data_IF_953599656567
#
_entry.id   IF_953599656567
#
_cell.length_a   1.000
_cell.length_b   1.000
_cell.length_c   1.000
_cell.angle_alpha   90.00
_cell.angle_beta   90.00
_cell.angle_gamma   90.00
#
_symmetry.space_group_name_H-M   'P 1'
#
loop_
_entity.id
_entity.type
_entity.pdbx_description
1 polymer ?
#
# COMPACT_ATOMS: atom_id res chain seq x y z
N UNK A 1 39.09 18.96 -11.77
CA UNK A 1 39.00 20.14 -10.20
C UNK A 1 37.68 19.42 -9.13
N UNK A 2 38.32 19.11 -7.87
CA UNK A 2 37.39 18.55 -7.15
C UNK A 2 36.70 19.75 -5.93
N UNK A 3 35.30 19.63 -6.13
CA UNK A 3 34.49 20.33 -5.62
C UNK A 3 34.94 20.84 -4.28
N UNK A 4 35.37 21.89 -3.39
CA UNK A 4 36.14 22.12 -1.98
C UNK A 4 34.67 23.11 -1.61
N UNK A 5 34.60 23.06 -0.26
CA UNK A 5 33.92 24.12 0.72
C UNK A 5 34.93 24.05 1.59
N UNK A 6 34.32 25.43 2.29
CA UNK A 6 34.81 25.87 3.71
C UNK A 6 33.62 25.26 5.01
N UNK A 7 34.18 24.54 5.71
CA UNK A 7 34.30 23.92 6.67
C UNK A 7 34.31 24.96 7.94
N UNK A 8 33.66 25.06 9.09
CA UNK A 8 34.05 25.21 10.23
C UNK A 8 33.92 24.15 11.29
N UNK A 9 35.14 23.98 11.69
CA UNK A 9 35.53 22.90 12.61
C UNK A 9 36.18 23.79 14.06
N UNK A 10 35.35 23.25 15.17
CA UNK A 10 35.99 23.80 16.57
C UNK A 10 36.86 25.18 16.40
N UNK A 11 35.86 25.93 15.53
CA UNK A 11 36.11 27.78 15.82
C UNK A 11 37.23 28.14 14.14
N UNK A 12 37.50 26.82 13.91
CA UNK A 12 38.56 27.09 12.43
C UNK A 12 37.78 27.00 11.22
N UNK A 13 38.48 27.49 10.04
CA UNK A 13 38.05 27.50 9.50
C UNK A 13 38.96 26.34 8.38
N UNK A 14 38.09 25.37 8.19
CA UNK A 14 39.30 24.43 7.13
C UNK A 14 38.78 24.42 5.47
N UNK A 15 39.31 24.46 4.15
CA UNK A 15 38.83 23.89 3.12
C UNK A 15 39.27 22.53 2.87
N UNK A 16 37.91 21.61 2.06
CA UNK A 16 38.47 20.78 1.95
C UNK A 16 37.33 20.20 1.16
N UNK A 17 37.68 19.10 0.34
CA UNK A 17 36.39 18.33 -0.64
C UNK A 17 35.51 17.67 0.46
N UNK A 18 34.41 16.65 -0.50
CA UNK A 18 33.29 16.44 0.07
C UNK A 18 33.88 15.15 0.92
N UNK A 19 34.98 14.00 0.06
CA UNK A 19 35.85 13.10 0.84
C UNK A 19 36.25 12.98 1.47
N UNK A 20 37.10 14.39 2.08
CA UNK A 20 38.14 14.60 2.99
C UNK A 20 37.30 15.11 4.06
N UNK A 21 36.34 15.70 3.83
CA UNK A 21 35.27 15.61 5.27
C UNK A 21 34.10 14.72 5.76
N UNK A 22 33.78 13.96 4.42
CA UNK A 22 33.37 12.51 5.13
C UNK A 22 34.34 11.62 5.68
N UNK A 23 35.48 11.67 5.63
CA UNK A 23 36.70 10.74 6.61
C UNK A 23 36.91 11.73 7.75
N UNK A 24 36.91 12.72 7.70
CA UNK A 24 37.18 13.61 8.69
C UNK A 24 36.45 13.62 9.69
N UNK A 25 34.59 13.39 9.57
CA UNK A 25 33.16 12.84 10.33
C UNK A 25 32.87 11.69 10.31
N UNK A 26 33.72 10.62 9.96
CA UNK A 26 33.53 8.85 9.61
C UNK A 26 33.24 8.70 11.30
N UNK A 27 33.90 8.78 12.52
CA UNK A 27 33.35 8.44 13.68
C UNK A 27 31.74 8.76 14.11
N UNK A 28 32.11 10.24 13.60
CA UNK A 28 29.95 10.91 14.14
C UNK A 28 29.17 10.65 13.51
N UNK A 29 29.42 9.83 11.95
CA UNK A 29 28.70 9.60 11.35
C UNK A 29 28.20 7.57 11.17
N UNK A 30 29.40 6.99 11.71
CA UNK A 30 28.80 5.18 12.63
C UNK A 30 28.04 5.69 13.58
N UNK A 31 28.69 6.67 14.90
CA UNK A 31 27.83 7.18 15.87
C UNK A 31 26.10 7.01 15.53
N UNK A 32 26.40 8.05 14.63
CA UNK A 32 24.58 8.20 14.14
C UNK A 32 23.87 7.01 13.46
N UNK A 33 24.70 6.37 12.74
CA UNK A 33 23.70 5.19 11.96
C UNK A 33 23.56 4.27 13.48
N UNK A 34 24.64 4.11 14.42
CA UNK A 34 24.48 2.81 15.33
C UNK A 34 23.14 3.65 16.17
N UNK A 35 22.88 5.13 16.76
CA UNK A 35 21.68 5.16 17.07
C UNK A 35 20.73 4.87 16.49
N UNK A 36 20.46 4.98 15.31
CA UNK A 36 19.30 4.69 14.06
C UNK A 36 19.01 3.27 14.01
N UNK A 37 19.82 2.37 14.24
CA UNK A 37 19.87 0.79 14.60
C UNK A 37 18.35 0.59 14.72
N UNK A 38 17.68 1.24 15.20
CA UNK A 38 16.14 0.71 15.25
C UNK A 38 15.35 1.02 14.09
N UNK A 39 15.79 1.62 13.82
CA UNK A 39 14.79 2.13 12.31
C UNK A 39 14.61 0.97 11.54
N UNK A 40 13.17 0.35 10.59
CA UNK A 40 12.65 -0.72 9.79
C UNK A 40 13.47 -0.72 8.20
N UNK A 41 14.99 -0.39 8.67
CA UNK A 41 15.94 -0.46 7.43
C UNK A 41 17.24 -1.38 7.87
N UNK A 42 17.31 -1.89 7.04
CA UNK A 42 18.83 -2.70 7.35
C UNK A 42 19.83 -1.69 7.48
N UNK A 43 21.32 -2.35 8.31
CA UNK A 43 22.09 -1.35 8.40
C UNK A 43 22.85 -0.47 7.51
N UNK A 44 23.15 -1.57 6.06
CA UNK A 44 23.64 -0.75 4.77
C UNK A 44 22.62 0.45 4.45
N UNK A 45 21.41 0.20 4.56
CA UNK A 45 20.58 1.21 4.31
C UNK A 45 20.61 2.77 5.45
N UNK A 46 21.04 2.45 6.78
CA UNK A 46 20.56 3.63 7.45
C UNK A 46 22.14 4.22 7.32
N UNK A 47 23.78 3.69 6.79
CA UNK A 47 25.05 3.76 6.69
C UNK A 47 24.64 4.75 5.42
N UNK A 48 23.97 4.36 4.64
CA UNK A 48 23.68 5.02 3.17
C UNK A 48 22.49 6.32 3.51
N UNK A 49 21.98 6.19 3.94
CA UNK A 49 20.92 7.57 4.32
C UNK A 49 21.75 8.65 5.50
N UNK A 50 22.37 8.02 6.32
CA UNK A 50 23.17 8.87 7.04
C UNK A 50 24.43 9.73 6.21
N UNK A 51 25.06 8.65 5.33
CA UNK A 51 25.96 9.53 4.00
C UNK A 51 25.26 10.29 3.12
N UNK A 52 23.94 9.77 2.69
CA UNK A 52 23.60 10.74 1.93
C UNK A 52 23.01 12.41 2.71
N UNK A 53 22.45 12.00 3.72
CA UNK A 53 22.18 13.52 4.61
C UNK A 53 23.06 14.27 4.86
N UNK A 54 24.52 13.43 5.01
CA UNK A 54 25.72 14.13 5.44
C UNK A 54 26.26 14.76 4.49
N UNK A 55 26.36 14.64 2.90
CA UNK A 55 26.43 14.84 1.41
C UNK A 55 25.30 16.20 1.45
N UNK A 56 24.08 16.40 1.95
CA UNK A 56 23.30 17.40 1.71
C UNK A 56 23.42 18.31 2.77
N UNK A 57 24.11 18.07 4.15
CA UNK A 57 24.94 19.19 4.77
C UNK A 57 25.96 19.74 4.21
N UNK A 58 26.34 18.83 3.65
CA UNK A 58 27.87 19.56 3.25
C UNK A 58 27.42 20.29 1.95
N UNK A 59 26.88 19.82 0.94
CA UNK A 59 26.29 21.26 -0.02
C UNK A 59 26.02 22.24 0.32
N UNK A 60 24.82 22.29 1.26
CA UNK A 60 24.08 23.05 1.53
C UNK A 60 24.78 24.16 2.53
N UNK A 61 26.07 24.01 3.00
CA UNK A 61 26.56 24.40 4.55
C UNK A 61 27.36 25.74 3.85
N UNK A 62 27.09 26.66 4.39
CA UNK A 62 27.83 27.90 4.80
C UNK A 62 28.21 28.62 5.67
N UNK A 63 29.73 29.34 5.95
CA UNK A 63 30.56 29.75 7.20
C UNK A 63 29.80 30.83 7.26
N UNK A 64 29.31 31.74 6.53
CA UNK A 64 29.03 32.54 7.12
C UNK A 64 27.92 32.88 8.21
N UNK A 65 26.97 31.78 8.47
CA UNK A 65 25.96 31.51 9.46
C UNK A 65 27.02 31.18 10.56
N UNK A 66 27.71 31.22 10.78
CA UNK A 66 28.55 31.35 12.47
C UNK A 66 28.52 30.01 12.61
N UNK A 67 27.83 29.10 12.29
CA UNK A 67 27.57 27.33 13.06
C UNK A 67 29.20 26.89 12.86
N UNK A 68 29.00 25.31 13.28
CA UNK A 68 30.24 24.70 13.64
C UNK A 68 29.29 23.57 12.60
N UNK A 69 29.88 22.73 11.80
CA UNK A 69 29.82 22.17 10.51
C UNK A 69 29.02 20.67 11.08
N UNK A 70 29.72 20.60 12.14
CA UNK A 70 28.79 19.41 12.85
C UNK A 70 27.25 19.32 13.30
N UNK A 71 26.99 20.60 13.69
CA UNK A 71 25.34 20.98 13.95
C UNK A 71 24.50 21.17 13.01
N UNK A 72 25.31 21.68 11.81
CA UNK A 72 24.38 20.95 10.87
C UNK A 72 24.10 20.02 10.52
N UNK A 73 25.33 19.36 10.19
CA UNK A 73 25.35 17.97 9.72
C UNK A 73 24.07 17.26 10.32
N UNK A 74 24.86 17.10 11.98
CA UNK A 74 23.71 16.41 12.71
C UNK A 74 22.30 16.88 12.86
N UNK A 75 21.83 18.22 12.34
CA UNK A 75 20.65 18.34 12.53
C UNK A 75 19.91 17.86 10.94
N UNK A 76 20.58 18.23 10.09
CA UNK A 76 20.03 17.55 8.50
C UNK A 76 19.91 16.05 8.88
N UNK A 77 20.74 15.43 9.06
CA UNK A 77 20.53 13.69 9.02
C UNK A 77 19.47 13.50 10.10
N UNK A 78 19.69 14.42 11.66
CA UNK A 78 18.12 13.98 12.05
C UNK A 78 16.61 13.74 11.49
N UNK A 79 16.89 15.28 10.54
CA UNK A 79 15.62 15.81 9.88
C UNK A 79 15.11 14.38 9.14
N UNK A 80 16.16 13.90 8.60
CA UNK A 80 15.79 12.77 7.37
C UNK A 80 15.63 11.69 7.71
N UNK A 81 16.22 11.13 8.72
CA UNK A 81 16.13 9.92 9.38
C UNK A 81 14.24 10.22 10.21
N UNK A 82 14.19 11.07 10.92
CA UNK A 82 12.94 11.05 11.61
C UNK A 82 11.84 11.46 10.39
N UNK A 83 11.88 11.64 9.00
CA UNK A 83 11.18 11.70 8.17
C UNK A 83 10.66 9.99 7.84
N UNK A 84 11.63 9.75 8.15
CA UNK A 84 11.49 7.84 7.84
C UNK A 84 11.46 6.95 8.87
N UNK A 85 11.42 7.64 9.58
CA UNK A 85 9.93 7.05 11.16
C UNK A 85 9.37 7.61 11.20
N UNK A 86 8.74 8.70 11.11
CA UNK A 86 7.25 8.98 10.74
C UNK A 86 6.80 8.25 9.15
N UNK A 87 7.11 8.30 8.23
CA UNK A 87 6.99 8.06 7.13
C UNK A 87 6.55 6.43 7.83
N UNK A 88 7.09 5.46 8.11
CA UNK A 88 7.00 4.20 8.56
C UNK A 88 5.70 4.09 9.37
N UNK A 89 5.48 5.22 10.41
CA UNK A 89 4.58 5.00 11.51
C UNK A 89 3.78 5.39 10.84
N UNK A 90 3.18 6.42 9.89
CA UNK A 90 1.94 7.25 9.05
C UNK A 90 0.73 5.98 8.61
N UNK A 91 -0.14 5.87 9.54
CA UNK A 91 -1.38 5.38 9.41
C UNK A 91 -2.00 4.50 8.35
N UNK A 92 -1.18 4.98 7.36
CA UNK A 92 -1.16 3.87 5.62
C UNK A 92 -0.24 2.78 5.94
N UNK A 93 0.71 2.70 6.70
CA UNK A 93 1.22 1.63 6.94
C UNK A 93 0.91 0.78 8.58
N UNK A 94 0.03 1.31 8.99
CA UNK A 94 -0.44 0.15 10.33
C UNK A 94 -0.97 -1.16 9.81
N UNK A 95 -1.20 -1.30 8.64
CA UNK A 95 -0.65 -2.87 7.90
C UNK A 95 -0.54 -3.90 8.67
N UNK A 96 1.02 -3.09 8.98
CA UNK A 96 2.58 -3.86 9.11
C UNK A 96 2.24 -4.35 10.54
N UNK A 97 1.65 -3.84 11.27
CA UNK A 97 1.56 -4.71 12.90
C UNK A 97 0.51 -5.76 12.85
N UNK A 98 1.20 -6.64 12.99
CA UNK A 98 0.93 -8.18 12.49
C UNK A 98 0.80 -8.86 11.28
N UNK A 99 1.73 -8.21 10.87
CA UNK A 99 1.79 -9.39 9.61
C UNK A 99 2.50 -10.44 9.79
N UNK A 100 1.98 -11.40 9.15
CA UNK A 100 2.38 -12.98 9.49
C UNK A 100 2.84 -13.35 8.45
N UNK A 101 4.05 -13.43 7.94
CA UNK A 101 4.40 -14.27 6.42
C UNK A 101 3.58 -15.18 5.87
N UNK A 102 3.25 -15.34 4.68
CA UNK A 102 2.46 -16.59 4.10
C UNK A 102 3.04 -17.90 4.23
N UNK A 103 4.54 -17.47 4.09
CA UNK A 103 5.00 -18.60 3.80
C UNK A 103 5.94 -19.23 5.62
N UNK A 104 5.44 -18.30 6.53
CA UNK A 104 5.68 -19.30 7.79
C UNK A 104 4.97 -20.43 8.41
N UNK A 105 5.30 -20.81 9.10
CA UNK A 105 4.76 -22.43 9.49
C UNK A 105 3.87 -22.31 10.23
N UNK A 106 2.17 -22.37 10.32
CA UNK A 106 1.21 -22.75 11.73
C UNK A 106 1.77 -23.79 12.36
N UNK A 107 1.84 -23.51 13.84
CA UNK A 107 2.84 -24.09 14.68
C UNK A 107 1.83 -25.22 15.61
N UNK A 108 0.71 -26.04 15.15
CA UNK A 108 -0.47 -26.82 15.52
C UNK A 108 -0.63 -28.18 15.09
N UNK A 109 0.23 -27.89 13.67
CA UNK A 109 0.36 -29.24 12.75
C UNK A 109 1.72 -30.52 12.67
N UNK A 110 1.28 -31.31 13.90
CA UNK A 110 2.52 -31.69 14.37
C UNK A 110 3.00 -33.17 14.06
N UNK A 111 3.06 -32.91 12.25
CA UNK A 111 4.03 -33.70 11.42
C UNK A 111 4.08 -33.56 10.07
N UNK A 112 3.30 -31.81 9.45
CA UNK A 112 3.47 -31.71 8.63
C UNK A 112 3.71 -30.20 8.13
N UNK A 113 4.30 -29.44 7.72
CA UNK A 113 4.80 -28.18 7.66
C UNK A 113 3.92 -27.70 6.57
N UNK A 114 3.11 -26.96 7.21
CA UNK A 114 1.92 -26.72 6.65
C UNK A 114 2.04 -24.82 6.80
N UNK A 115 1.98 -23.88 5.10
CA UNK A 115 2.34 -22.69 5.52
C UNK A 115 1.27 -22.01 6.16
N UNK A 116 1.54 -20.86 6.11
CA UNK A 116 -0.25 -19.78 6.29
C UNK A 116 -1.01 -19.76 5.13
N UNK A 117 -0.22 -19.41 3.88
CA UNK A 117 -0.31 -19.56 2.40
C UNK A 117 -1.77 -21.07 2.48
N UNK A 118 -1.70 -21.99 2.97
CA UNK A 118 -2.27 -22.84 2.59
C UNK A 118 -3.76 -23.29 3.78
N UNK A 119 -3.04 -22.02 4.53
CA UNK A 119 -4.83 -22.19 5.72
C UNK A 119 -5.74 -21.29 5.28
N UNK A 120 -5.68 -20.73 3.87
CA UNK A 120 -6.62 -19.51 3.63
C UNK A 120 -7.47 -19.89 2.16
N UNK A 121 -8.04 -20.18 2.95
CA UNK A 121 -9.42 -20.92 1.44
C UNK A 121 -9.42 -19.54 0.75
N UNK A 122 -9.56 -20.50 -0.42
CA UNK A 122 -10.60 -19.60 -1.35
C UNK A 122 -11.65 -18.93 -1.77
N UNK A 123 -12.31 -18.41 -0.18
CA UNK A 123 -13.78 -18.07 0.08
C UNK A 123 -14.70 -17.43 -1.37
N UNK A 124 -13.72 -17.23 -1.67
CA UNK A 124 -14.76 -16.29 -3.20
C UNK A 124 -15.72 -17.57 -3.86
N UNK A 125 -15.36 -18.61 -4.33
CA UNK A 125 -15.56 -19.25 -5.35
C UNK A 125 -16.99 -19.86 -5.21
N UNK A 126 -17.03 -20.23 -3.39
CA UNK A 126 -18.22 -20.59 -2.79
C UNK A 126 -19.58 -19.48 -2.87
N UNK A 127 -19.01 -18.47 -2.32
CA UNK A 127 -20.12 -17.17 -2.29
C UNK A 127 -20.49 -17.07 -3.79
N UNK A 128 -20.02 -16.45 -4.44
CA UNK A 128 -19.95 -16.53 -5.67
C UNK A 128 -21.05 -17.48 -6.56
N UNK A 129 -20.63 -18.92 -6.70
CA UNK A 129 -21.87 -19.89 -6.83
C UNK A 129 -23.10 -19.89 -5.66
N UNK A 130 -23.11 -19.71 -4.60
CA UNK A 130 -24.26 -19.41 -3.75
C UNK A 130 -25.20 -18.22 -4.30
N UNK A 131 -24.47 -17.37 -4.56
CA UNK A 131 -25.21 -16.12 -5.17
C UNK A 131 -26.06 -16.30 -6.53
N UNK A 132 -25.28 -16.94 -7.25
CA UNK A 132 -26.05 -17.24 -8.68
C UNK A 132 -26.84 -18.49 -8.35
N UNK A 133 -26.46 -19.37 -7.62
CA UNK A 133 -27.90 -20.24 -7.56
C UNK A 133 -29.17 -19.69 -6.40
N UNK A 134 -29.39 -18.71 -5.77
CA UNK A 134 -30.00 -17.64 -5.88
C UNK A 134 -30.82 -17.31 -6.54
N UNK A 135 -30.04 -16.39 -7.70
CA UNK A 135 -30.79 -15.54 -8.23
C UNK A 135 -31.16 -16.49 -9.78
N UNK A 136 -30.83 -17.73 -9.67
CA UNK A 136 -31.59 -18.39 -10.51
C UNK A 136 -32.92 -18.93 -9.92
N UNK A 137 -32.62 -19.39 -8.81
CA UNK A 137 -33.74 -19.81 -8.08
C UNK A 137 -34.81 -18.67 -8.38
N UNK A 138 -34.47 -17.08 -7.96
CA UNK A 138 -35.46 -16.61 -8.02
C UNK A 138 -36.01 -16.39 -9.71
N UNK A 139 -35.23 -16.11 -10.65
CA UNK A 139 -35.91 -16.24 -11.74
C UNK A 139 -36.70 -17.19 -12.32
N UNK A 140 -36.96 -18.69 -11.96
CA UNK A 140 -37.29 -20.06 -11.67
C UNK A 140 -38.68 -19.45 -11.34
N UNK A 141 -39.14 -18.23 -10.49
CA UNK A 141 -40.04 -18.51 -9.57
C UNK A 141 -40.96 -17.06 -10.27
N UNK A 142 -40.47 -16.19 -11.11
CA UNK A 142 -41.03 -15.77 -12.29
C UNK A 142 -42.35 -16.11 -13.19
N UNK A 143 -43.03 -15.51 -13.48
CA UNK A 143 -43.82 -16.05 -14.57
C UNK A 143 -43.33 -15.86 -16.22
N UNK A 144 -43.47 -16.75 -16.88
CA UNK A 144 -42.57 -17.48 -18.30
C UNK A 144 -42.58 -15.74 -18.67
N UNK A 145 -42.81 -15.08 -19.29
CA UNK A 145 -42.04 -14.03 -19.98
C UNK A 145 -41.03 -12.82 -19.27
N UNK A 146 -41.79 -12.97 -18.11
CA UNK A 146 -40.86 -12.29 -17.34
C UNK A 146 -39.70 -13.12 -16.83
N UNK A 147 -39.10 -13.92 -16.72
CA UNK A 147 -38.25 -14.94 -16.75
C UNK A 147 -37.05 -14.79 -17.66
N UNK A 148 -38.21 -14.87 -18.51
CA UNK A 148 -37.40 -15.51 -20.25
C UNK A 148 -36.65 -13.49 -20.45
N UNK A 149 -37.48 -12.78 -19.97
CA UNK A 149 -37.08 -11.51 -20.12
C UNK A 149 -35.50 -10.77 -19.69
N UNK A 150 -35.45 -11.41 -18.36
CA UNK A 150 -34.17 -11.11 -17.37
C UNK A 150 -33.25 -12.10 -17.82
N UNK A 151 -33.31 -13.34 -18.47
CA UNK A 151 -32.44 -14.14 -18.78
C UNK A 151 -31.96 -13.49 -20.30
N UNK A 152 -32.84 -13.21 -21.06
CA UNK A 152 -32.02 -12.43 -22.17
C UNK A 152 -31.45 -10.89 -21.83
N UNK A 153 -31.80 -10.29 -21.12
CA UNK A 153 -31.61 -8.99 -20.14
C UNK A 153 -29.65 -9.02 -20.02
N UNK A 154 -29.89 -10.20 -19.10
CA UNK A 154 -28.40 -11.01 -19.00
C UNK A 154 -27.49 -11.18 -19.74
N UNK A 155 -28.18 -11.97 -21.08
CA UNK A 155 -26.97 -12.29 -22.17
C UNK A 155 -26.84 -11.25 -23.21
N UNK A 156 -26.93 -10.12 -22.50
CA UNK A 156 -26.80 -8.32 -23.45
C UNK A 156 -27.61 -7.92 -24.92
N UNK A 157 -28.90 -8.29 -24.71
CA UNK A 157 -30.27 -8.28 -25.00
C UNK A 157 -30.51 -6.86 -25.24
N UNK A 158 -30.93 -5.86 -26.10
CA UNK A 158 -31.46 -4.68 -25.83
C UNK A 158 -32.90 -4.93 -25.69
N UNK A 159 -33.48 -3.92 -24.44
CA UNK A 159 -34.98 -3.96 -24.07
C UNK A 159 -36.14 -3.71 -25.61
N UNK A 160 -35.75 -3.43 -26.49
CA UNK A 160 -36.74 -3.10 -27.76
C UNK A 160 -36.43 -4.64 -28.71
N UNK A 161 -35.39 -5.52 -28.31
CA UNK A 161 -35.03 -6.50 -29.21
C UNK A 161 -35.49 -7.45 -28.56
N UNK A 162 -35.73 -7.92 -26.70
CA UNK A 162 -36.42 -8.90 -25.92
C UNK A 162 -38.39 -8.07 -26.71
N UNK A 163 -38.62 -6.91 -26.38
CA UNK A 163 -40.11 -6.61 -26.71
C UNK A 163 -40.58 -7.13 -27.87
N UNK A 164 -39.48 -7.08 -28.97
CA UNK A 164 -40.08 -8.04 -29.92
C UNK A 164 -40.11 -9.06 -29.85
N UNK A 165 -39.19 -9.97 -29.38
CA UNK A 165 -38.95 -11.38 -29.53
C UNK A 165 -40.29 -11.99 -28.27
N UNK A 166 -40.86 -11.39 -27.41
CA UNK A 166 -41.38 -11.29 -26.88
C UNK A 166 -43.39 -10.93 -26.74
N UNK A 167 -43.29 -10.60 -28.29
CA UNK A 167 -44.68 -9.61 -28.59
C UNK A 167 -44.85 -8.75 -27.46
N UNK A 168 -44.52 -7.87 -26.93
CA UNK A 168 -45.05 -6.94 -25.95
C UNK A 168 -44.30 -5.54 -26.14
N UNK A 169 -44.41 -4.73 -25.42
CA UNK A 169 -44.17 -3.15 -25.21
C UNK A 169 -42.44 -2.63 -24.43
N UNK A 170 -41.57 -2.67 -25.02
CA UNK A 170 -40.02 -2.03 -24.18
C UNK A 170 -40.06 -1.76 -23.08
N UNK A 171 -41.45 -0.97 -22.92
CA UNK A 171 -42.34 -0.28 -20.92
C UNK A 171 -42.57 -1.48 -19.97
N UNK A 172 -42.92 -2.53 -20.77
CA UNK A 172 -43.13 -3.65 -20.44
C UNK A 172 -41.92 -4.71 -19.56
N UNK A 173 -41.00 -4.67 -20.29
CA UNK A 173 -39.13 -5.11 -20.37
C UNK A 173 -38.79 -4.43 -19.58
N UNK A 174 -38.55 -3.14 -19.36
CA UNK A 174 -38.41 -1.71 -18.44
C UNK A 174 -38.75 -2.06 -16.76
N UNK A 175 -40.47 -2.30 -16.82
CA UNK A 175 -40.98 -2.56 -15.37
C UNK A 175 -40.26 -3.75 -14.64
N UNK A 176 -40.41 -5.20 -15.67
CA UNK A 176 -39.58 -6.41 -15.27
C UNK A 176 -38.13 -6.68 -14.76
N UNK A 177 -37.23 -5.59 -15.77
CA UNK A 177 -35.64 -5.55 -15.09
C UNK A 177 -36.17 -4.87 -13.66
N UNK A 178 -37.05 -3.61 -13.63
CA UNK A 178 -37.36 -2.72 -12.57
C UNK A 178 -37.10 -3.40 -11.59
N UNK A 179 -38.60 -4.49 -11.60
CA UNK A 179 -39.23 -5.28 -10.86
C UNK A 179 -37.97 -6.42 -9.95
N UNK A 180 -37.23 -6.83 -10.66
CA UNK A 180 -36.25 -7.84 -10.59
C UNK A 180 -35.02 -7.27 -9.81
N UNK A 181 -35.14 -5.90 -10.26
CA UNK A 181 -34.09 -5.68 -9.18
C UNK A 181 -34.22 -5.09 -7.42
N UNK A 182 -35.45 -4.28 -7.43
CA UNK A 182 -36.01 -3.93 -6.08
C UNK A 182 -36.36 -5.42 -5.12
N UNK A 183 -36.07 -7.12 -6.26
CA UNK A 183 -36.61 -7.95 -5.58
C UNK A 183 -34.94 -8.31 -4.95
N UNK A 184 -34.10 -8.18 -5.65
CA UNK A 184 -32.61 -8.63 -5.25
C UNK A 184 -32.20 -7.61 -4.46
N UNK A 185 -32.69 -6.41 -4.44
CA UNK A 185 -31.87 -5.26 -3.68
C UNK A 185 -32.91 -5.24 -2.41
N UNK A 186 -34.38 -5.88 -2.08
CA UNK A 186 -34.68 -5.44 -0.67
C UNK A 186 -33.97 -6.81 0.44
N UNK A 187 -33.21 -7.78 -0.27
CA UNK A 187 -32.62 -8.67 0.34
C UNK A 187 -31.57 -8.62 0.85
N UNK A 188 -30.82 -7.72 0.08
CA UNK A 188 -29.13 -7.07 0.67
C UNK A 188 -29.70 -6.13 1.89
N UNK A 189 -30.60 -6.26 2.84
CA UNK A 189 -30.45 -5.28 3.90
C UNK A 189 -30.80 -5.52 5.09
N UNK A 190 -31.22 -7.47 4.56
CA UNK A 190 -31.63 -8.34 5.80
C UNK A 190 -30.60 -8.83 6.12
N UNK A 191 -29.71 -9.20 5.50
CA UNK A 191 -28.34 -9.98 5.66
C UNK A 191 -27.08 -8.95 5.74
#
# INVERSE_FOLDING_TARGET
MYYTKEIKIKGKVHVMTFEECHKQFEAFRNNLSYKYKMLPLDREDIEQEVSMSFYKAYKNYDVNRGYEFITVAQKTIQNDLSKIYRSNNTNKRKVYKNIISLNSHVKEAKEKKVEVLDTISSGGFENIACEMIDIIKKINNLDHDHALAIRLLYQGYKQEEIAEILNCNQVKISRYKKSFKQLIDKERVVS
#
